data_IF_372122874631
#
_entry.id   IF_372122874631
#
_cell.length_a   1.000
_cell.length_b   1.000
_cell.length_c   1.000
_cell.angle_alpha   90.00
_cell.angle_beta   90.00
_cell.angle_gamma   90.00
#
_symmetry.space_group_name_H-M   'P 1'
#
loop_
_entity.id
_entity.type
_entity.pdbx_description
1 polymer ?
#
# COMPACT_ATOMS: atom_id res chain seq x y z
N UNK A 1 5.04 19.59 -19.76
CA UNK A 1 4.73 18.60 -20.43
C UNK A 1 4.67 19.23 -22.15
N UNK A 2 5.16 18.48 -23.26
CA UNK A 2 4.37 18.55 -24.33
C UNK A 2 3.03 18.49 -24.78
N UNK A 3 2.18 19.69 -25.53
CA UNK A 3 1.03 19.34 -25.76
C UNK A 3 0.62 18.48 -25.68
N UNK A 4 -0.73 17.86 -25.51
CA UNK A 4 -0.82 16.23 -25.67
C UNK A 4 -1.25 16.63 -27.26
N UNK A 5 -1.23 15.17 -27.24
CA UNK A 5 -1.63 14.58 -29.17
C UNK A 5 -3.47 15.26 -29.21
N UNK A 6 -3.51 16.01 -30.38
CA UNK A 6 -5.10 16.06 -30.43
C UNK A 6 -5.11 17.94 -30.14
N UNK A 7 -4.36 18.24 -29.28
CA UNK A 7 -4.26 19.65 -28.50
C UNK A 7 -3.21 20.34 -28.65
N UNK A 8 -2.89 19.97 -29.99
CA UNK A 8 -1.20 20.93 -30.34
C UNK A 8 -1.73 22.40 -30.71
N UNK A 9 -1.58 23.40 -30.44
CA UNK A 9 -2.05 24.88 -31.09
C UNK A 9 -0.77 24.87 -32.15
N UNK A 10 -1.31 24.88 -33.51
CA UNK A 10 -0.67 25.05 -34.61
C UNK A 10 0.42 26.17 -34.47
N UNK A 11 -0.27 27.50 -33.93
CA UNK A 11 0.38 28.65 -33.68
C UNK A 11 1.68 28.64 -33.00
N UNK A 12 1.48 27.56 -31.84
CA UNK A 12 2.19 27.67 -30.53
C UNK A 12 2.69 26.41 -30.57
N UNK A 13 3.21 25.45 -31.65
CA UNK A 13 3.61 23.99 -31.53
C UNK A 13 4.83 23.67 -30.44
N UNK A 14 5.54 24.93 -30.82
CA UNK A 14 7.16 24.62 -29.83
C UNK A 14 6.74 25.29 -28.37
N UNK A 15 5.81 25.67 -28.34
CA UNK A 15 5.19 26.10 -26.45
C UNK A 15 5.18 24.31 -25.96
N UNK A 16 5.71 24.55 -24.72
CA UNK A 16 5.08 23.49 -23.60
C UNK A 16 4.13 24.16 -22.59
N UNK A 17 3.15 23.06 -22.27
CA UNK A 17 2.40 23.35 -21.57
C UNK A 17 2.58 23.03 -19.72
N UNK A 18 2.30 24.13 -19.30
CA UNK A 18 2.58 24.84 -18.01
C UNK A 18 1.53 23.98 -16.55
N UNK A 19 1.67 23.51 -16.17
CA UNK A 19 0.30 22.50 -15.68
C UNK A 19 0.05 23.47 -14.42
N UNK A 20 -0.73 24.03 -13.75
CA UNK A 20 -1.64 24.58 -12.43
C UNK A 20 -1.79 24.14 -11.35
N UNK A 21 -1.77 22.46 -11.59
CA UNK A 21 -2.17 21.35 -10.92
C UNK A 21 -0.90 20.27 -11.09
N UNK A 22 -0.64 19.39 -9.90
CA UNK A 22 -0.32 18.37 -10.46
C UNK A 22 -1.08 17.38 -10.78
N UNK A 23 -0.61 16.57 -12.41
CA UNK A 23 -1.98 15.38 -12.41
C UNK A 23 -1.18 14.01 -11.99
N UNK A 24 -1.99 12.88 -12.03
CA UNK A 24 -1.66 11.66 -11.82
C UNK A 24 -0.24 11.19 -12.84
N UNK A 25 0.47 10.12 -12.30
CA UNK A 25 1.98 9.83 -13.14
C UNK A 25 2.85 10.74 -13.14
N UNK A 26 3.09 11.81 -12.80
CA UNK A 26 4.13 12.58 -12.80
C UNK A 26 4.92 12.47 -11.07
N UNK A 27 6.10 12.65 -11.65
CA UNK A 27 6.85 11.76 -10.73
C UNK A 27 6.97 13.18 -9.41
N UNK A 28 6.51 14.37 -9.00
CA UNK A 28 6.29 15.40 -8.26
C UNK A 28 5.10 14.68 -8.08
N UNK A 29 3.73 14.42 -8.24
CA UNK A 29 2.89 14.39 -7.72
C UNK A 29 2.89 14.20 -6.57
N UNK A 30 3.26 12.98 -6.26
CA UNK A 30 2.91 12.11 -4.70
C UNK A 30 3.66 13.26 -3.92
N UNK A 31 4.82 13.81 -4.01
CA UNK A 31 5.39 15.21 -2.96
C UNK A 31 4.42 16.15 -2.64
N UNK A 32 3.71 16.80 -4.06
CA UNK A 32 3.10 17.93 -4.02
C UNK A 32 1.75 17.28 -2.90
N UNK A 33 1.12 16.33 -3.22
CA UNK A 33 -0.24 15.67 -2.54
C UNK A 33 0.57 15.36 -0.96
N UNK A 34 1.63 15.34 -0.42
CA UNK A 34 1.90 14.64 0.65
C UNK A 34 2.28 16.23 1.41
N UNK A 35 2.55 17.02 0.68
CA UNK A 35 2.89 18.58 1.50
C UNK A 35 1.73 18.88 1.26
N UNK A 36 0.36 18.79 0.61
CA UNK A 36 -0.76 19.74 0.84
C UNK A 36 -1.32 19.18 2.33
N UNK A 37 -1.14 17.86 2.03
CA UNK A 37 -1.76 16.65 3.43
C UNK A 37 -1.08 16.61 4.37
N UNK A 38 0.01 17.10 4.73
CA UNK A 38 0.69 17.94 5.93
C UNK A 38 0.39 18.70 6.34
N UNK A 39 0.28 19.91 5.56
CA UNK A 39 -0.50 21.03 6.01
C UNK A 39 -1.43 21.32 6.66
N UNK A 40 -2.63 20.31 5.75
CA UNK A 40 -4.03 20.62 5.91
C UNK A 40 -4.07 19.71 7.29
N UNK A 41 -3.40 18.52 7.66
CA UNK A 41 -3.49 17.70 8.92
C UNK A 41 -3.37 18.17 9.94
N UNK A 42 -2.01 19.45 9.88
CA UNK A 42 -1.05 19.91 10.76
C UNK A 42 -2.02 21.07 11.17
N UNK A 43 -2.91 22.01 10.53
CA UNK A 43 -3.61 22.88 10.73
C UNK A 43 -5.00 22.25 11.78
N UNK A 44 -5.52 21.49 11.89
CA UNK A 44 -6.15 20.87 12.39
C UNK A 44 -6.04 19.96 13.70
N UNK A 45 -4.62 19.92 14.16
CA UNK A 45 -3.58 19.98 15.31
C UNK A 45 -3.13 18.49 15.19
N UNK A 46 -3.16 17.75 14.38
CA UNK A 46 -2.08 16.48 14.42
C UNK A 46 -0.67 16.78 14.37
N UNK A 47 0.39 16.15 15.20
CA UNK A 47 1.36 16.25 14.98
C UNK A 47 2.03 14.61 14.09
N UNK A 48 2.99 14.77 13.34
CA UNK A 48 3.59 14.15 12.80
C UNK A 48 4.73 13.27 13.60
N UNK A 49 4.84 11.96 13.44
CA UNK A 49 5.16 10.71 14.35
C UNK A 49 6.77 11.19 14.10
N UNK A 50 7.34 11.34 15.06
CA UNK A 50 8.96 10.97 14.70
C UNK A 50 9.53 10.01 14.11
N UNK A 51 10.06 10.00 13.17
CA UNK A 51 10.73 8.25 12.59
C UNK A 51 9.43 8.26 11.50
N UNK A 52 8.01 8.31 11.53
CA UNK A 52 7.12 7.99 10.93
C UNK A 52 6.38 8.72 9.92
N UNK A 53 7.22 9.26 8.64
CA UNK A 53 6.65 10.20 8.07
C UNK A 53 5.10 10.28 7.52
N UNK A 54 4.25 8.82 7.60
CA UNK A 54 2.85 8.40 7.04
C UNK A 54 2.17 8.80 8.27
N UNK A 55 2.66 8.34 9.51
CA UNK A 55 1.64 8.47 10.84
C UNK A 55 1.44 9.94 11.34
N UNK A 56 0.71 10.21 11.59
CA UNK A 56 0.29 11.27 12.95
C UNK A 56 -0.63 11.03 13.89
N UNK A 57 -0.88 11.53 14.87
CA UNK A 57 -1.20 11.59 16.14
C UNK A 57 -1.59 12.92 16.50
N UNK A 58 -3.13 13.15 17.39
CA UNK A 58 -3.60 13.75 17.90
C UNK A 58 -3.77 13.83 18.97
N UNK A 59 -3.63 14.29 20.08
CA UNK A 59 -3.84 14.23 21.58
C UNK A 59 -5.00 15.25 21.90
N UNK A 60 -6.57 14.99 22.36
CA UNK A 60 -7.59 16.20 23.28
C UNK A 60 -8.25 15.62 24.27
N UNK A 61 -7.02 16.09 25.80
CA UNK A 61 -7.10 14.99 26.96
C UNK A 61 -6.94 13.88 27.22
N UNK A 62 -8.00 12.54 27.59
CA UNK A 62 -7.77 11.94 27.57
C UNK A 62 -8.10 11.15 26.11
N UNK A 63 -8.38 11.92 25.16
CA UNK A 63 -8.70 11.18 23.41
C UNK A 63 -7.68 11.55 22.95
N UNK A 64 -6.96 10.47 22.05
CA UNK A 64 -6.37 10.30 21.30
C UNK A 64 -6.70 9.55 19.85
N UNK A 65 -6.32 10.16 18.83
CA UNK A 65 -6.30 9.54 17.46
C UNK A 65 -5.03 9.64 16.48
N UNK A 66 -4.89 8.46 16.02
CA UNK A 66 -3.80 8.47 14.60
C UNK A 66 -4.33 8.10 13.30
N UNK A 67 -3.52 8.97 12.51
CA UNK A 67 -3.54 8.82 11.22
C UNK A 67 -3.00 8.56 10.46
N UNK A 68 -3.08 7.52 9.85
CA UNK A 68 -2.01 6.47 8.97
C UNK A 68 -2.18 6.92 7.53
N UNK A 69 -1.53 7.43 6.62
CA UNK A 69 -1.45 7.95 5.25
C UNK A 69 -0.50 6.73 4.60
N UNK A 70 -1.04 5.94 3.40
CA UNK A 70 -0.45 5.48 2.45
C UNK A 70 -1.25 5.81 0.86
N UNK A 71 -0.44 6.55 -0.06
CA UNK A 71 -0.50 6.83 -0.76
C UNK A 71 -2.09 8.06 -0.98
N UNK A 72 -3.61 7.20 -1.37
CA UNK A 72 -4.55 7.80 -1.30
C UNK A 72 -5.51 7.31 -0.25
N UNK A 73 -5.07 5.89 0.15
CA UNK A 73 -5.90 5.42 1.48
C UNK A 73 -5.47 5.82 2.79
N UNK A 74 -6.52 6.09 3.46
CA UNK A 74 -6.27 6.65 4.73
C UNK A 74 -6.91 5.70 6.22
N UNK A 75 -6.02 5.55 7.60
CA UNK A 75 -6.61 4.69 7.87
C UNK A 75 -6.68 5.61 9.46
N UNK A 76 -7.90 5.47 10.15
CA UNK A 76 -7.76 6.76 11.31
C UNK A 76 -8.29 5.90 12.18
N UNK A 77 -7.45 5.56 13.23
CA UNK A 77 -7.74 5.00 14.62
C UNK A 77 -7.74 5.72 15.95
N UNK A 78 -8.84 5.34 17.12
CA UNK A 78 -9.10 6.25 17.82
C UNK A 78 -9.81 5.52 19.08
N UNK A 79 -10.10 6.11 20.12
CA UNK A 79 -10.34 6.06 21.21
C UNK A 79 -11.60 6.50 21.49
N UNK A 80 -12.03 7.16 21.01
CA UNK A 80 -13.35 8.31 21.09
C UNK A 80 -13.50 8.39 19.51
N UNK A 81 -15.16 8.09 19.25
CA UNK A 81 -15.94 8.34 17.98
C UNK A 81 -16.39 9.52 17.96
N UNK A 82 -16.60 10.36 18.64
CA UNK A 82 -16.74 11.91 18.54
C UNK A 82 -15.76 12.72 17.68
N UNK A 83 -14.36 12.52 18.17
CA UNK A 83 -13.38 12.79 17.98
C UNK A 83 -12.76 12.64 16.24
N UNK A 84 -13.12 10.71 15.92
CA UNK A 84 -12.81 10.56 14.92
C UNK A 84 -14.12 11.01 14.02
N UNK A 85 -15.17 11.20 14.33
CA UNK A 85 -16.02 11.59 13.20
C UNK A 85 -16.01 12.99 12.91
N UNK A 86 -15.16 13.83 13.91
CA UNK A 86 -14.95 15.43 13.27
C UNK A 86 -13.53 15.30 12.40
N UNK A 87 -13.02 14.26 12.81
CA UNK A 87 -12.20 14.46 11.63
C UNK A 87 -12.06 13.92 10.69
N UNK A 88 -13.06 12.98 10.60
CA UNK A 88 -13.80 12.95 8.64
C UNK A 88 -14.47 13.60 8.41
N UNK A 89 -15.59 14.62 9.14
CA UNK A 89 -16.05 15.63 8.36
C UNK A 89 -15.08 16.78 8.06
N UNK A 90 -13.70 16.64 8.58
CA UNK A 90 -12.46 18.13 8.73
C UNK A 90 -12.20 17.49 7.05
N UNK A 91 -11.87 16.67 7.16
CA UNK A 91 -11.16 15.41 5.87
C UNK A 91 -12.17 15.70 4.49
N UNK A 92 -13.48 15.34 4.82
CA UNK A 92 -14.26 15.64 3.74
C UNK A 92 -14.56 16.88 3.03
N UNK A 93 -14.11 18.06 4.43
CA UNK A 93 -14.38 19.57 3.51
C UNK A 93 -12.90 20.09 3.11
N UNK A 94 -12.03 19.39 3.19
CA UNK A 94 -10.66 19.57 3.03
C UNK A 94 -10.87 18.76 1.81
N UNK A 95 -10.84 17.26 1.57
CA UNK A 95 -10.42 16.72 0.19
C UNK A 95 -11.79 16.06 0.09
N UNK A 96 -11.63 15.60 -1.68
CA UNK A 96 -12.75 14.60 -2.58
C UNK A 96 -12.76 13.53 -1.75
N UNK A 97 -12.89 12.62 -0.45
CA UNK A 97 -12.73 11.61 -0.13
C UNK A 97 -14.30 11.43 0.11
N UNK A 98 -13.75 9.66 0.09
CA UNK A 98 -14.88 9.28 0.45
C UNK A 98 -14.63 8.32 2.06
N UNK A 99 -15.55 8.06 2.83
CA UNK A 99 -15.52 7.20 3.89
C UNK A 99 -15.96 6.10 3.89
N UNK A 100 -15.32 4.99 4.00
CA UNK A 100 -15.10 3.77 3.64
C UNK A 100 -16.16 2.10 4.76
N UNK A 101 -16.56 3.47 6.00
CA UNK A 101 -16.76 2.94 7.21
C UNK A 101 -15.90 1.99 8.07
N UNK A 102 -15.93 1.15 8.76
CA UNK A 102 -14.63 0.20 9.52
C UNK A 102 -14.25 -0.23 8.99
N UNK A 103 -12.68 -0.33 9.16
CA UNK A 103 -11.93 -0.89 8.75
C UNK A 103 -11.83 -2.27 8.09
N UNK A 104 -12.26 -2.97 7.30
CA UNK A 104 -12.02 -4.89 6.96
C UNK A 104 -10.63 -4.99 6.70
N UNK A 105 -10.29 -4.34 5.40
CA UNK A 105 -9.18 -4.25 5.15
C UNK A 105 -8.06 -3.40 5.09
N UNK A 106 -6.77 -3.52 4.79
CA UNK A 106 -5.64 -2.53 4.79
C UNK A 106 -4.35 -2.90 3.88
N UNK A 107 -4.16 -2.84 2.94
CA UNK A 107 -3.39 -2.79 1.86
C UNK A 107 -3.13 -4.68 1.80
N UNK A 108 -4.23 -5.16 1.53
CA UNK A 108 -4.17 -6.31 1.11
C UNK A 108 -4.55 -7.60 2.56
N UNK A 109 -3.85 -6.35 3.81
CA UNK A 109 -4.04 -7.39 4.81
C UNK A 109 -5.55 -7.23 5.67
N UNK A 110 -6.54 -8.28 5.85
CA UNK A 110 -7.49 -8.29 6.59
C UNK A 110 -7.43 -8.28 8.03
N UNK A 111 -8.47 -6.98 8.43
CA UNK A 111 -8.40 -7.00 9.74
C UNK A 111 -9.82 -7.85 10.92
N UNK A 112 -9.62 -8.72 11.40
CA UNK A 112 -10.51 -9.33 12.48
C UNK A 112 -10.87 -8.21 13.56
N UNK A 113 -11.70 -7.68 13.83
CA UNK A 113 -12.03 -7.81 15.69
C UNK A 113 -13.06 -7.71 16.38
N UNK A 114 -12.81 -8.44 17.15
CA UNK A 114 -14.11 -8.68 18.30
C UNK A 114 -13.89 -7.23 19.45
N UNK A 115 -14.89 -7.00 19.74
CA UNK A 115 -14.91 -5.69 20.56
C UNK A 115 -15.57 -6.42 22.07
N UNK A 116 -16.24 -7.57 21.97
CA UNK A 116 -16.34 -7.85 22.98
C UNK A 116 -15.67 -9.31 23.41
N UNK A 117 -14.20 -9.18 23.03
CA UNK A 117 -12.66 -10.29 23.54
C UNK A 117 -11.56 -8.93 23.62
N UNK A 118 -11.85 -7.79 22.89
CA UNK A 118 -11.27 -6.78 22.99
C UNK A 118 -9.65 -7.54 22.44
N UNK A 119 -9.89 -8.23 20.97
CA UNK A 119 -9.06 -8.57 19.92
C UNK A 119 -9.07 -8.13 18.80
N UNK A 120 -7.98 -7.95 18.22
CA UNK A 120 -7.72 -7.75 16.57
C UNK A 120 -6.79 -8.38 16.44
N UNK A 121 -7.30 -9.10 15.21
CA UNK A 121 -6.25 -10.17 14.42
C UNK A 121 -6.34 -9.39 12.91
N UNK A 122 -4.83 -9.48 12.65
CA UNK A 122 -4.48 -9.58 11.11
C UNK A 122 -4.07 -10.23 10.84
N UNK A 123 -4.84 -10.88 9.03
CA UNK A 123 -4.38 -11.84 8.44
C UNK A 123 -4.03 -11.63 6.90
N UNK A 124 -3.24 -12.25 6.47
CA UNK A 124 -3.00 -12.42 4.67
C UNK A 124 -3.39 -13.75 3.96
N UNK A 125 -4.48 -14.22 4.64
CA UNK A 125 -5.22 -15.13 3.80
C UNK A 125 -5.72 -14.87 2.28
N UNK A 126 -5.64 -14.11 1.90
CA UNK A 126 -6.05 -13.90 0.84
C UNK A 126 -4.80 -13.94 -0.05
N UNK A 127 -3.74 -13.22 0.22
CA UNK A 127 -2.20 -12.88 -0.61
C UNK A 127 -1.94 -14.20 -0.44
N UNK A 128 -1.56 -15.21 0.66
CA UNK A 128 -0.87 -16.66 1.07
C UNK A 128 -2.18 -17.32 -0.22
N UNK A 129 -2.60 -17.38 -0.22
CA UNK A 129 -3.75 -18.08 -1.63
C UNK A 129 -3.45 -17.70 -2.91
N UNK A 130 -3.06 -16.26 -3.17
CA UNK A 130 -2.34 -16.04 -4.13
C UNK A 130 -1.01 -16.93 -4.47
N UNK A 131 -0.42 -16.56 -3.86
CA UNK A 131 0.78 -16.93 -3.82
C UNK A 131 0.76 -18.74 -4.17
N UNK A 132 -0.22 -19.42 -3.02
CA UNK A 132 -0.35 -21.01 -3.65
C UNK A 132 -0.39 -21.27 -5.05
N UNK A 133 -1.62 -20.42 -5.33
CA UNK A 133 -1.81 -20.66 -6.60
C UNK A 133 -1.00 -20.32 -7.66
N UNK A 134 -0.20 -18.84 -7.69
CA UNK A 134 1.01 -19.17 -8.15
C UNK A 134 1.66 -19.81 -8.79
N UNK A 135 2.34 -20.75 -7.69
CA UNK A 135 2.98 -21.52 -7.42
C UNK A 135 2.28 -23.65 -8.05
N UNK A 136 1.33 -23.27 -8.00
CA UNK A 136 0.60 -24.36 -8.51
C UNK A 136 0.12 -25.33 -7.05
N UNK A 137 -0.06 -24.73 -5.40
CA UNK A 137 0.64 -25.33 -4.54
C UNK A 137 -0.61 -25.05 -3.63
N UNK A 138 -1.97 -24.89 -4.54
CA UNK A 138 -3.41 -24.91 -3.70
C UNK A 138 -3.58 -25.77 -2.56
N UNK A 139 -3.21 -27.45 -3.73
CA UNK A 139 -3.55 -28.58 -2.65
C UNK A 139 -2.28 -29.28 -1.88
N UNK A 140 -1.64 -28.11 -1.68
CA UNK A 140 -0.39 -28.70 -1.02
C UNK A 140 -0.45 -28.78 0.41
N UNK A 141 -0.33 -29.53 1.40
CA UNK A 141 0.24 -29.70 2.83
C UNK A 141 1.38 -29.54 2.91
N UNK A 142 0.92 -28.74 4.54
CA UNK A 142 2.24 -28.27 5.26
C UNK A 142 3.02 -29.51 5.71
N UNK A 143 4.46 -29.53 5.20
CA UNK A 143 5.44 -30.29 5.18
C UNK A 143 6.76 -29.14 5.89
N UNK A 144 7.92 -30.03 6.28
CA UNK A 144 9.13 -29.44 6.45
C UNK A 144 9.68 -28.79 5.18
N UNK A 145 10.74 -27.86 5.61
CA UNK A 145 11.64 -27.28 3.93
C UNK A 145 11.93 -28.50 3.48
N UNK A 146 11.69 -28.97 2.68
CA UNK A 146 12.44 -30.08 1.17
C UNK A 146 14.19 -29.63 1.31
N UNK A 147 14.71 -28.44 1.73
CA UNK A 147 16.38 -28.16 1.80
C UNK A 147 16.60 -28.21 3.05
N UNK A 148 17.84 -29.45 3.44
CA UNK A 148 18.49 -29.33 4.74
C UNK A 148 19.27 -28.46 4.51
N UNK A 149 19.39 -27.77 5.64
CA UNK A 149 20.45 -26.93 6.29
C UNK A 149 22.03 -27.88 6.17
N UNK A 150 22.37 -26.41 5.42
CA UNK A 150 23.88 -27.09 4.87
C UNK A 150 24.29 -27.39 3.46
N UNK A 151 23.05 -28.14 2.95
CA UNK A 151 22.76 -28.29 1.33
C UNK A 151 23.75 -27.14 0.68
N UNK A 152 24.56 -27.38 -0.27
CA UNK A 152 25.40 -26.58 -1.41
C UNK A 152 24.67 -26.55 -2.62
N UNK A 153 24.12 -25.98 -3.21
CA UNK A 153 23.78 -25.76 -4.33
C UNK A 153 24.49 -25.46 -5.58
N UNK A 154 24.48 -25.63 -6.73
CA UNK A 154 25.75 -25.39 -8.08
C UNK A 154 25.13 -25.37 -8.89
N UNK A 155 25.94 -24.90 -9.77
CA UNK A 155 25.85 -24.92 -11.35
C UNK A 155 25.44 -26.47 -11.86
N UNK A 156 26.12 -27.27 -11.51
CA UNK A 156 25.84 -29.16 -11.93
C UNK A 156 24.55 -29.48 -11.83
N UNK A 157 24.02 -28.45 -10.77
CA UNK A 157 22.66 -28.98 -10.65
C UNK A 157 21.42 -28.41 -11.26
N UNK A 158 21.49 -27.47 -12.17
CA UNK A 158 20.73 -26.73 -13.11
C UNK A 158 20.18 -27.81 -14.35
N UNK A 159 18.95 -27.80 -14.67
CA UNK A 159 18.38 -28.37 -16.14
C UNK A 159 19.37 -28.43 -16.75
N UNK A 160 20.05 -29.55 -17.42
CA UNK A 160 20.78 -29.98 -18.46
C UNK A 160 20.17 -30.30 -19.71
N UNK A 161 18.87 -31.53 -19.80
CA UNK A 161 17.68 -31.49 -21.00
C UNK A 161 17.33 -30.29 -21.39
N UNK A 162 16.92 -30.49 -22.42
CA UNK A 162 15.86 -29.38 -23.11
C UNK A 162 14.51 -29.55 -22.43
N UNK A 163 14.17 -30.78 -21.82
CA UNK A 163 12.71 -31.10 -21.06
C UNK A 163 12.97 -31.23 -19.78
N UNK A 164 14.01 -30.92 -19.11
CA UNK A 164 14.19 -30.26 -17.95
C UNK A 164 13.97 -28.79 -18.06
N UNK A 165 14.76 -27.62 -18.80
CA UNK A 165 14.68 -26.39 -19.46
C UNK A 165 12.84 -26.17 -19.56
N UNK A 166 12.23 -26.81 -20.35
CA UNK A 166 11.15 -26.27 -20.33
C UNK A 166 10.04 -26.45 -19.21
N UNK A 167 10.35 -27.71 -18.65
CA UNK A 167 9.70 -27.96 -17.07
C UNK A 167 9.89 -26.71 -16.30
N UNK A 168 11.34 -26.39 -16.29
CA UNK A 168 11.77 -25.13 -15.09
C UNK A 168 11.27 -23.62 -15.72
N UNK A 169 11.18 -23.36 -17.10
CA UNK A 169 10.27 -22.47 -17.57
C UNK A 169 8.62 -21.99 -16.87
N UNK A 170 8.09 -23.01 -16.24
CA UNK A 170 6.74 -23.16 -16.10
C UNK A 170 6.67 -22.95 -14.71
N UNK A 171 8.30 -22.98 -13.81
CA UNK A 171 8.02 -22.32 -12.76
C UNK A 171 8.56 -21.13 -12.44
N UNK A 172 7.48 -20.20 -11.60
CA UNK A 172 8.31 -18.85 -11.27
C UNK A 172 9.22 -18.74 -10.01
N UNK A 173 10.55 -19.37 -10.68
CA UNK A 173 11.66 -18.40 -9.83
C UNK A 173 12.24 -17.53 -9.22
N UNK A 174 12.40 -16.49 -10.51
CA UNK A 174 12.51 -15.14 -10.01
C UNK A 174 11.53 -14.63 -9.26
N UNK A 175 9.82 -14.77 -8.73
CA UNK A 175 9.60 -14.28 -7.71
C UNK A 175 9.74 -14.52 -6.41
N UNK A 176 10.79 -15.93 -6.03
CA UNK A 176 10.39 -16.29 -4.88
C UNK A 176 12.18 -15.54 -4.07
N UNK A 177 12.98 -14.54 -5.01
CA UNK A 177 13.90 -13.69 -4.52
C UNK A 177 13.36 -12.34 -3.82
N UNK A 178 11.99 -12.21 -3.56
CA UNK A 178 11.28 -11.04 -3.28
C UNK A 178 10.43 -10.93 -1.93
N UNK A 179 11.03 -12.39 -1.17
CA UNK A 179 10.55 -12.56 0.08
C UNK A 179 11.60 -12.53 0.92
N UNK A 180 12.24 -11.53 1.24
CA UNK A 180 12.79 -11.11 2.44
C UNK A 180 12.34 -10.45 3.48
#
# INVERSE_FOLDING_TARGET
MMQPEGFVDPKNANKVCKLQRSIYGLVQASRSWNKRFDEVIKAFGFIQVVGESCIYKKVSGSSVAFLILYVDDMLLIGNNVELLESIKDYLNKSFSMKDLGEAAYILGIKIYRDRSKRLIGLSQSTYLDKVLKRFKMEQSKKGFLPVLQGTRLSKTQCAATDEDREHMRSIPYHVCNVVH
#
